data_IF_019657724417
#
_entry.id   IF_019657724417
#
_cell.length_a   1.000
_cell.length_b   1.000
_cell.length_c   1.000
_cell.angle_alpha   90.00
_cell.angle_beta   90.00
_cell.angle_gamma   90.00
#
_symmetry.space_group_name_H-M   'P 1'
#
loop_
_entity.id
_entity.type
_entity.pdbx_description
1 polymer ?
#
# COMPACT_ATOMS: atom_id res chain seq x y z
N UNK A 1 10.86 -7.75 -13.29
CA UNK A 1 10.65 -6.55 -12.49
C UNK A 1 11.01 -6.80 -11.39
N UNK A 2 11.28 -7.86 -10.52
CA UNK A 2 11.99 -7.36 -9.80
C UNK A 2 13.26 -7.02 -9.49
N UNK A 3 14.56 -6.65 -10.57
CA UNK A 3 15.88 -6.26 -11.01
C UNK A 3 15.52 -4.90 -11.21
N UNK A 4 14.35 -4.38 -11.72
CA UNK A 4 13.34 -3.22 -11.89
C UNK A 4 13.49 -2.79 -10.13
N UNK A 5 12.80 -2.98 -9.24
CA UNK A 5 12.38 -2.65 -8.52
C UNK A 5 13.71 -2.58 -7.00
N UNK A 6 14.35 -3.90 -7.34
CA UNK A 6 16.02 -3.66 -6.40
C UNK A 6 16.49 -2.58 -6.71
N UNK A 7 16.48 -2.48 -8.20
CA UNK A 7 17.35 -0.77 -9.27
C UNK A 7 16.98 0.09 -7.99
N UNK A 8 15.46 0.70 -8.76
CA UNK A 8 14.74 1.57 -8.01
C UNK A 8 14.74 2.05 -6.60
N UNK A 9 14.59 1.11 -5.68
CA UNK A 9 14.45 0.91 -4.48
C UNK A 9 16.12 0.67 -3.92
N UNK A 10 17.25 0.71 -4.35
CA UNK A 10 18.29 0.43 -3.93
C UNK A 10 18.49 -1.02 -3.16
N UNK A 11 17.72 -2.07 -3.60
CA UNK A 11 18.02 -3.07 -2.33
C UNK A 11 19.00 -4.04 -3.04
N UNK A 12 19.96 -4.63 -2.15
CA UNK A 12 20.66 -5.26 -2.27
C UNK A 12 19.44 -6.93 -1.96
N UNK A 13 18.78 -7.10 -1.23
CA UNK A 13 17.79 -8.16 -1.10
C UNK A 13 16.73 -8.24 -1.61
N UNK A 14 15.90 -8.99 -1.87
CA UNK A 14 14.21 -9.16 -2.77
C UNK A 14 14.56 -10.48 -3.02
N UNK A 15 14.18 -11.31 -1.56
CA UNK A 15 13.70 -13.03 -1.64
C UNK A 15 12.39 -13.34 -1.37
N UNK A 16 11.66 -13.88 -2.42
CA UNK A 16 10.05 -14.03 -2.60
C UNK A 16 9.77 -15.00 -1.50
N UNK A 17 8.71 -14.90 -0.31
CA UNK A 17 8.32 -15.73 0.28
C UNK A 17 7.19 -15.93 0.48
N UNK A 18 6.36 -16.92 1.08
CA UNK A 18 5.06 -17.51 0.94
C UNK A 18 4.44 -17.64 -0.12
N UNK A 19 2.73 -17.78 -0.03
CA UNK A 19 1.94 -18.45 -1.35
C UNK A 19 1.88 -17.20 -1.74
N UNK A 20 1.62 -16.96 -3.28
CA UNK A 20 1.19 -15.96 -3.89
C UNK A 20 -0.76 -15.55 -3.17
N UNK A 21 -0.80 -14.50 -2.37
CA UNK A 21 -1.92 -13.69 -2.02
C UNK A 21 -2.42 -13.04 -3.60
N UNK A 22 -3.91 -14.24 -3.65
CA UNK A 22 -3.92 -13.59 -5.31
C UNK A 22 -5.38 -12.71 -4.74
N UNK A 23 -5.60 -11.73 -4.96
CA UNK A 23 -6.55 -10.89 -4.92
C UNK A 23 -7.22 -11.12 -6.19
N UNK A 24 -8.61 -10.84 -6.58
CA UNK A 24 -9.19 -10.95 -7.58
C UNK A 24 -8.97 -10.63 -9.25
N UNK A 25 -7.77 -9.37 -9.32
CA UNK A 25 -7.16 -8.52 -10.39
C UNK A 25 -5.68 -8.41 -10.42
N UNK A 26 -5.03 -8.55 -9.26
CA UNK A 26 -3.60 -8.99 -9.25
C UNK A 26 -2.87 -9.98 -8.82
N UNK A 27 -2.08 -10.75 -9.11
CA UNK A 27 -0.72 -11.36 -7.97
C UNK A 27 -0.46 -10.78 -7.09
N UNK A 28 -0.33 -11.29 -5.94
CA UNK A 28 0.63 -10.29 -4.61
C UNK A 28 1.61 -11.29 -4.00
N UNK A 29 2.46 -11.09 -3.94
CA UNK A 29 3.86 -11.89 -3.27
C UNK A 29 4.45 -11.37 -1.92
N UNK A 30 4.78 -11.79 -0.89
CA UNK A 30 5.77 -11.12 0.16
C UNK A 30 7.34 -11.30 -0.37
N UNK A 31 8.01 -10.53 -0.17
CA UNK A 31 9.09 -10.45 -0.09
C UNK A 31 10.23 -9.94 0.97
N UNK A 32 11.40 -10.38 1.55
CA UNK A 32 12.35 -10.09 2.32
C UNK A 32 13.59 -9.52 1.70
N UNK A 33 13.23 -8.06 2.63
CA UNK A 33 14.85 -6.84 1.49
C UNK A 33 15.07 -6.02 2.78
N UNK A 34 15.85 -5.65 2.36
CA UNK A 34 16.61 -5.01 3.78
C UNK A 34 16.32 -3.34 3.86
N UNK A 35 15.04 -3.31 3.56
CA UNK A 35 13.77 -2.21 4.14
C UNK A 35 13.21 -2.89 4.87
N UNK A 36 12.72 -4.31 5.37
CA UNK A 36 11.83 -5.25 5.92
C UNK A 36 11.03 -5.93 4.69
N UNK A 37 10.18 -6.77 5.60
CA UNK A 37 8.95 -6.97 4.62
C UNK A 37 8.55 -6.52 3.29
N UNK A 38 8.39 -6.89 2.23
CA UNK A 38 7.36 -5.90 1.39
C UNK A 38 6.28 -6.93 0.83
N UNK A 39 5.37 -6.26 0.36
CA UNK A 39 4.29 -6.76 -0.12
C UNK A 39 4.00 -6.58 -1.45
N UNK A 40 4.07 -7.01 -2.80
CA UNK A 40 4.47 -6.57 -4.06
C UNK A 40 3.73 -7.04 -5.01
N UNK A 41 2.76 -6.04 -5.50
CA UNK A 41 1.39 -6.48 -6.36
C UNK A 41 1.96 -6.51 -8.05
N UNK A 42 1.17 -7.33 -8.81
CA UNK A 42 2.10 -7.21 -10.05
C UNK A 42 0.69 -7.22 -10.93
N UNK A 43 0.61 -6.37 -12.35
CA UNK A 43 0.19 -6.82 -13.12
C UNK A 43 0.64 -6.02 -14.69
N UNK A 44 0.15 -7.10 -15.64
CA UNK A 44 0.53 -6.70 -17.17
C UNK A 44 -0.72 -5.94 -18.02
N UNK A 45 -1.97 -5.67 -17.34
CA UNK A 45 -3.19 -5.06 -18.12
C UNK A 45 -2.48 -3.50 -18.11
N UNK A 46 -2.82 -2.63 -19.24
CA UNK A 46 -2.74 -1.77 -19.75
C UNK A 46 -3.37 -0.80 -18.55
N UNK A 47 -4.21 -0.43 -17.91
CA UNK A 47 -4.78 0.45 -17.22
C UNK A 47 -3.71 0.38 -15.65
N UNK A 48 -3.34 -1.07 -15.47
CA UNK A 48 -2.66 -1.36 -14.34
C UNK A 48 -1.94 -0.08 -13.51
N UNK A 49 -1.30 0.71 -14.54
CA UNK A 49 -0.40 2.02 -13.79
C UNK A 49 -1.33 2.82 -13.33
N UNK A 50 -2.35 3.51 -13.77
CA UNK A 50 -3.06 4.33 -13.32
C UNK A 50 -3.78 3.79 -11.99
N UNK A 51 -4.43 2.08 -11.90
CA UNK A 51 -5.24 1.41 -10.50
C UNK A 51 -3.76 1.54 -9.26
N UNK A 52 -2.85 1.20 -9.30
CA UNK A 52 -1.76 1.01 -8.91
C UNK A 52 -1.44 2.67 -8.09
N UNK A 53 -1.30 3.50 -8.94
CA UNK A 53 -0.85 4.93 -8.83
C UNK A 53 -2.20 5.87 -8.08
N UNK A 54 -2.98 5.26 -8.17
CA UNK A 54 -4.52 5.61 -7.74
C UNK A 54 -4.08 4.32 -6.10
N UNK A 55 -3.82 3.54 -5.82
CA UNK A 55 -3.96 2.74 -4.42
C UNK A 55 -2.70 3.23 -3.93
N UNK A 56 -1.45 3.94 -4.27
CA UNK A 56 -0.96 4.09 -4.15
C UNK A 56 -1.34 5.53 -3.36
N UNK A 57 -1.81 6.51 -3.70
CA UNK A 57 -2.13 8.04 -3.19
C UNK A 57 -3.14 8.27 -2.19
N UNK A 58 -3.99 6.80 -2.51
CA UNK A 58 -4.96 6.43 -1.55
C UNK A 58 -4.29 5.81 -0.25
N UNK A 59 -3.53 5.23 -0.19
CA UNK A 59 -2.82 4.64 1.02
C UNK A 59 -2.14 5.32 1.33
N UNK A 60 -1.07 6.33 0.74
CA UNK A 60 -0.19 7.50 1.47
C UNK A 60 -1.45 8.48 2.31
N UNK A 61 -2.60 8.98 1.64
CA UNK A 61 -3.50 9.78 2.52
C UNK A 61 -3.80 9.22 3.72
N UNK A 62 -4.34 7.82 3.65
CA UNK A 62 -4.92 7.60 4.76
C UNK A 62 -3.53 6.83 5.81
N UNK A 63 -2.00 6.57 5.57
CA UNK A 63 -1.21 6.64 6.30
C UNK A 63 -0.87 7.49 7.02
N UNK A 64 -0.85 8.51 6.29
CA UNK A 64 -1.04 10.40 7.16
C UNK A 64 -1.66 10.64 8.17
N UNK A 65 -3.39 10.10 7.94
CA UNK A 65 -3.95 10.16 8.85
C UNK A 65 -3.70 9.95 10.16
N UNK A 66 -2.87 8.74 10.34
CA UNK A 66 -2.18 7.71 11.62
C UNK A 66 -3.71 7.58 12.24
N UNK A 67 -4.69 7.03 11.68
CA UNK A 67 -5.70 6.77 12.42
C UNK A 67 -6.32 5.48 12.20
N UNK A 68 -5.89 4.65 10.85
CA UNK A 68 -6.35 3.26 10.16
C UNK A 68 -4.83 2.93 10.62
N UNK A 69 -4.59 1.42 10.96
CA UNK A 69 -3.76 0.98 9.91
C UNK A 69 -3.43 0.03 8.75
N UNK A 70 -2.95 0.70 8.08
CA UNK A 70 -2.62 0.26 6.45
C UNK A 70 -1.13 0.27 6.37
N UNK A 71 -1.15 -1.01 5.18
CA UNK A 71 0.38 -0.81 4.96
C UNK A 71 1.06 0.09 4.14
N UNK A 72 2.58 0.98 4.15
CA UNK A 72 3.00 1.85 4.45
C UNK A 72 3.09 1.81 2.74
N UNK A 73 2.55 3.06 2.03
CA UNK A 73 3.07 2.71 0.55
C UNK A 73 4.99 3.16 0.35
N UNK A 74 5.39 2.22 -0.42
CA UNK A 74 6.63 2.84 -0.66
C UNK A 74 6.74 3.55 -2.28
N UNK A 75 6.19 2.71 -3.00
CA UNK A 75 6.52 3.47 -4.61
C UNK A 75 5.82 2.45 -5.65
N UNK A 76 4.55 3.02 -6.67
CA UNK A 76 4.47 2.32 -7.87
C UNK A 76 5.36 2.28 -8.85
N UNK A 77 5.88 1.64 -9.68
CA UNK A 77 6.88 1.32 -10.25
C UNK A 77 6.16 0.97 -12.35
N UNK A 78 6.88 1.25 -13.02
CA UNK A 78 6.26 0.65 -14.28
C UNK A 78 7.40 0.63 -15.27
N UNK A 79 7.33 -0.81 -15.95
CA UNK A 79 8.26 -0.95 -16.78
C UNK A 79 8.21 -1.41 -18.18
N UNK A 80 7.88 -1.25 -18.82
CA UNK A 80 6.91 -1.40 -20.61
C UNK A 80 5.77 -1.79 -20.42
N UNK A 81 5.13 -2.75 -20.55
CA UNK A 81 3.57 -3.64 -19.88
C UNK A 81 3.86 -3.92 -18.65
N UNK A 82 4.77 -3.74 -17.91
CA UNK A 82 4.29 -4.47 -16.43
C UNK A 82 4.57 -3.46 -15.30
N UNK A 83 3.54 -3.73 -14.56
CA UNK A 83 3.45 -2.47 -13.12
C UNK A 83 3.17 -3.30 -11.85
N UNK A 84 3.86 -2.47 -11.07
CA UNK A 84 3.88 -3.10 -9.45
C UNK A 84 3.42 -2.36 -8.63
N UNK A 85 3.02 -2.29 -7.10
CA UNK A 85 2.60 -1.81 -6.25
C UNK A 85 3.43 -2.04 -4.91
N UNK A 86 4.95 -1.56 -4.70
CA UNK A 86 5.26 -2.07 -3.20
C UNK A 86 4.88 -1.48 -2.19
N UNK A 87 4.60 -2.08 -1.17
CA UNK A 87 4.18 -1.72 0.03
C UNK A 87 5.26 -2.17 1.11
N UNK A 88 4.71 -2.14 2.31
CA UNK A 88 5.23 -2.93 3.89
C UNK A 88 4.39 -3.96 3.35
N UNK A 89 4.45 -5.20 3.76
CA UNK A 89 3.93 -6.15 4.25
C UNK A 89 3.66 -6.43 5.92
N UNK A 90 2.17 -6.54 5.41
CA UNK A 90 1.45 -6.49 7.03
C UNK A 90 1.23 -8.19 7.32
N UNK A 91 1.85 -8.82 8.56
CA UNK A 91 1.53 -9.92 9.09
C UNK A 91 -0.07 -9.80 9.53
N UNK A 92 -1.29 -10.59 9.01
CA UNK A 92 -2.63 -10.59 9.37
C UNK A 92 -2.66 -11.75 10.02
N UNK A 93 -1.71 -12.44 10.44
CA UNK A 93 -1.78 -13.92 11.05
C UNK A 93 -1.65 -13.03 12.84
N UNK A 94 -3.43 -13.46 13.31
CA UNK A 94 -3.56 -12.51 14.70
C UNK A 94 -4.83 -12.50 15.49
N UNK A 95 -5.57 -12.02 16.16
CA UNK A 95 -6.85 -11.93 16.75
C UNK A 95 -7.87 -10.79 16.04
N UNK A 96 -8.66 -10.78 15.33
CA UNK A 96 -9.07 -9.85 14.33
C UNK A 96 -9.90 -8.50 16.06
N UNK A 97 -9.22 -7.40 15.67
CA UNK A 97 -9.81 -6.65 16.94
C UNK A 97 -11.25 -5.85 16.65
N UNK A 98 -12.12 -6.34 15.61
CA UNK A 98 -13.23 -5.79 14.84
C UNK A 98 -13.91 -4.01 15.74
N UNK A 99 -13.80 -4.21 16.90
CA UNK A 99 -13.92 -2.53 17.54
C UNK A 99 -13.31 -1.64 17.94
N UNK A 100 -12.29 -1.85 18.08
CA UNK A 100 -11.02 -1.02 17.77
C UNK A 100 -10.95 -0.83 16.20
N UNK A 101 -10.80 -1.16 15.41
CA UNK A 101 -11.14 -0.64 14.08
C UNK A 101 -12.09 -0.06 14.02
N UNK A 102 -13.55 -0.33 14.12
CA UNK A 102 -14.34 1.12 14.20
C UNK A 102 -13.97 1.64 14.49
N UNK A 103 -13.65 2.12 15.91
CA UNK A 103 -13.54 3.32 16.50
C UNK A 103 -12.41 3.95 15.73
N UNK A 104 -11.13 3.49 15.06
CA UNK A 104 -10.40 4.09 14.67
C UNK A 104 -10.47 4.79 13.19
N UNK A 105 -11.78 4.18 12.63
CA UNK A 105 -12.18 4.15 11.47
C UNK A 105 -13.46 5.78 11.25
N UNK A 106 -13.92 5.20 12.75
CA UNK A 106 -15.05 6.47 12.77
C UNK A 106 -13.79 8.04 12.94
N UNK A 107 -12.94 7.89 13.82
CA UNK A 107 -11.73 8.81 13.71
C UNK A 107 -11.53 9.37 12.29
N UNK A 108 -11.00 8.47 11.85
CA UNK A 108 -10.65 8.59 10.13
C UNK A 108 -11.73 9.67 9.59
N UNK A 109 -12.81 9.79 9.68
CA UNK A 109 -13.88 9.95 9.31
C UNK A 109 -13.99 11.47 9.80
N UNK A 110 -13.94 11.69 11.30
CA UNK A 110 -13.91 12.85 12.14
C UNK A 110 -12.90 14.13 11.21
N UNK A 111 -11.74 13.53 11.29
CA UNK A 111 -10.29 14.13 10.88
C UNK A 111 -10.54 14.81 9.53
N UNK A 112 -11.11 13.78 8.57
CA UNK A 112 -11.23 14.42 7.08
C UNK A 112 -12.33 15.47 7.24
N UNK A 113 -13.76 15.80 8.21
CA UNK A 113 -14.25 16.84 8.30
C UNK A 113 -13.52 17.67 9.22
N UNK A 114 -12.90 17.60 9.96
CA UNK A 114 -12.48 19.01 10.83
C UNK A 114 -10.92 19.66 9.71
N UNK A 115 -10.51 19.01 9.11
CA UNK A 115 -9.90 19.44 7.91
C UNK A 115 -10.32 20.11 7.08
N UNK A 116 -11.76 19.58 6.42
CA UNK A 116 -12.67 20.15 5.29
C UNK A 116 -13.33 21.39 6.02
N UNK A 117 -13.67 21.49 7.40
CA UNK A 117 -14.38 23.02 7.71
C UNK A 117 -13.11 23.97 8.19
N UNK A 118 -12.07 23.26 8.53
CA UNK A 118 -10.95 24.81 8.40
C UNK A 118 -11.07 25.14 7.17
N UNK A 119 -10.70 24.68 6.34
CA UNK A 119 -10.29 25.07 4.69
C UNK A 119 -11.86 26.37 4.35
N UNK A 120 -12.65 25.83 4.64
CA UNK A 120 -13.96 26.85 4.83
C UNK A 120 -13.79 28.29 5.72
N UNK A 121 -13.10 27.96 6.84
CA UNK A 121 -12.98 28.95 7.63
C UNK A 121 -12.08 30.14 7.42
N UNK A 122 -11.09 30.09 6.47
CA UNK A 122 -9.76 30.95 6.34
C UNK A 122 -10.72 32.10 4.98
N UNK A 123 -11.96 31.62 4.62
CA UNK A 123 -12.03 33.04 3.30
C UNK A 123 -13.35 33.61 4.26
#
# INVERSE_FOLDING_TARGET
MEEVIRKELQLKTLEPFGGSAGGCISKGNGYHSDLGDLFIKFSERENAKRMFDGEFASLEAIYHTQTIRVPKPIKSISNRNRHSLVTEYIDLHGSSKPSQLGRDLARHYSNFLNDTMHIYSEN
#
